data_IF_743814424055
#
_entry.id   IF_743814424055
#
_cell.length_a   1.000
_cell.length_b   1.000
_cell.length_c   1.000
_cell.angle_alpha   90.00
_cell.angle_beta   90.00
_cell.angle_gamma   90.00
#
_symmetry.space_group_name_H-M   'P 1'
#
loop_
_entity.id
_entity.type
_entity.pdbx_description
1 polymer ?
#
# COMPACT_ATOMS: atom_id res chain seq x y z
N UNK A 1 -60.02 13.07 6.87
CA UNK A 1 -59.07 13.00 6.89
C UNK A 1 -57.81 11.93 6.44
N UNK A 2 -57.54 12.02 5.55
CA UNK A 2 -56.14 10.75 4.89
C UNK A 2 -55.21 11.68 5.22
N UNK A 3 -54.20 10.88 6.02
CA UNK A 3 -53.00 11.43 5.88
C UNK A 3 -52.28 10.10 5.23
N UNK A 4 -51.69 11.15 4.17
CA UNK A 4 -50.63 10.17 3.12
C UNK A 4 -49.24 10.50 3.54
N UNK A 5 -48.69 9.74 4.13
CA UNK A 5 -47.28 9.35 4.11
C UNK A 5 -46.49 9.18 3.47
N UNK A 6 -45.58 10.19 2.80
CA UNK A 6 -44.19 10.43 2.37
C UNK A 6 -43.21 9.59 2.60
N UNK A 7 -42.94 8.22 1.92
CA UNK A 7 -41.71 7.81 2.11
C UNK A 7 -40.76 8.49 1.39
N UNK A 8 -39.38 8.77 2.04
CA UNK A 8 -38.61 9.19 1.39
C UNK A 8 -37.48 8.10 0.91
N UNK A 9 -37.33 7.40 -0.02
CA UNK A 9 -36.67 6.21 -0.34
C UNK A 9 -35.11 7.08 -0.43
N UNK A 10 -34.19 7.16 0.00
CA UNK A 10 -32.74 7.29 0.00
C UNK A 10 -32.11 6.41 -0.95
N UNK A 11 -31.70 6.56 -1.99
CA UNK A 11 -31.05 5.72 -2.71
C UNK A 11 -29.24 6.18 -2.24
N UNK A 12 -28.83 5.26 -1.66
CA UNK A 12 -27.24 5.33 -1.34
C UNK A 12 -27.27 4.85 -2.44
N UNK A 13 -26.37 5.99 -3.32
CA UNK A 13 -25.37 5.62 -4.57
C UNK A 13 -24.18 5.28 -3.72
N UNK A 14 -23.98 3.64 -3.80
CA UNK A 14 -22.77 3.46 -3.48
C UNK A 14 -22.03 3.51 -4.64
N UNK A 15 -20.77 4.26 -4.83
CA UNK A 15 -19.85 4.33 -5.47
C UNK A 15 -18.88 3.67 -5.34
N UNK A 16 -18.90 2.16 -6.20
CA UNK A 16 -17.61 1.23 -6.19
C UNK A 16 -16.18 2.15 -6.66
N UNK A 17 -15.81 2.42 -6.39
CA UNK A 17 -14.49 2.62 -6.54
C UNK A 17 -13.76 1.49 -7.59
N UNK A 18 -13.90 1.43 -9.12
CA UNK A 18 -13.77 0.91 -10.03
C UNK A 18 -11.42 0.69 -9.68
N UNK A 19 -11.25 0.04 -9.36
CA UNK A 19 -10.09 0.15 -9.11
C UNK A 19 -9.54 -0.44 -10.89
N UNK A 20 -8.17 -0.14 -11.38
CA UNK A 20 -7.82 -0.61 -12.12
C UNK A 20 -7.08 -1.89 -11.86
N UNK A 21 -7.53 -3.07 -11.95
CA UNK A 21 -7.75 -4.43 -11.13
C UNK A 21 -5.52 -4.43 -11.74
N UNK A 22 -5.05 -4.46 -10.37
CA UNK A 22 -3.94 -4.21 -9.91
C UNK A 22 -3.80 -5.96 -10.24
N UNK A 23 -3.12 -5.94 -11.19
CA UNK A 23 -2.66 -7.34 -11.55
C UNK A 23 -1.87 -8.15 -10.82
N UNK A 24 -2.29 -9.07 -9.82
CA UNK A 24 -1.67 -9.99 -8.72
C UNK A 24 -1.91 -11.15 -8.54
N UNK A 25 -1.72 -11.95 -9.56
CA UNK A 25 -2.02 -13.68 -9.31
C UNK A 25 -1.47 -14.03 -8.24
N UNK A 26 -2.31 -15.11 -7.43
CA UNK A 26 -1.69 -15.63 -5.93
C UNK A 26 -1.02 -16.57 -6.21
N UNK A 27 0.26 -16.23 -7.23
CA UNK A 27 1.03 -17.16 -7.45
C UNK A 27 2.75 -17.03 -6.37
N UNK A 28 3.41 -18.03 -6.50
CA UNK A 28 4.22 -17.60 -5.52
C UNK A 28 5.49 -16.95 -5.80
N UNK A 29 5.68 -15.71 -4.76
CA UNK A 29 6.80 -14.85 -4.79
C UNK A 29 8.14 -15.86 -4.72
N UNK A 30 8.86 -15.53 -4.81
CA UNK A 30 10.65 -16.22 -5.30
C UNK A 30 11.35 -14.74 -4.57
N UNK A 31 12.76 -15.17 -4.16
CA UNK A 31 13.87 -14.59 -3.58
C UNK A 31 15.31 -15.90 -3.83
N UNK A 32 16.35 -15.11 -3.80
CA UNK A 32 17.19 -15.70 -4.04
C UNK A 32 17.90 -15.76 -2.60
N UNK A 33 18.07 -16.95 -1.49
CA UNK A 33 18.58 -17.15 -0.46
C UNK A 33 20.18 -16.75 -0.14
N UNK A 34 20.53 -15.28 0.07
CA UNK A 34 21.99 -15.52 -0.04
C UNK A 34 21.99 -15.30 1.59
N UNK A 35 21.47 -16.15 2.65
CA UNK A 35 22.10 -16.00 3.56
C UNK A 35 23.00 -17.35 4.00
N UNK A 36 23.97 -17.24 4.56
CA UNK A 36 24.87 -17.87 4.46
C UNK A 36 25.11 -19.09 5.82
N UNK A 37 24.16 -18.30 6.58
CA UNK A 37 23.75 -19.30 8.01
C UNK A 37 21.99 -18.69 8.02
N UNK A 38 21.32 -19.83 8.90
CA UNK A 38 20.24 -20.05 9.49
C UNK A 38 19.83 -19.14 10.84
N UNK A 39 18.79 -18.54 11.11
CA UNK A 39 18.68 -18.52 12.75
C UNK A 39 19.26 -19.30 13.28
N UNK A 40 19.39 -20.20 13.51
CA UNK A 40 20.25 -21.23 14.56
C UNK A 40 21.57 -21.05 14.77
N UNK A 41 21.90 -20.33 13.27
CA UNK A 41 23.70 -20.63 13.19
C UNK A 41 24.09 -21.78 12.34
N UNK A 42 23.74 -22.47 11.63
CA UNK A 42 23.93 -23.16 11.21
C UNK A 42 24.11 -23.18 9.82
N UNK A 43 25.19 -23.72 8.54
CA UNK A 43 24.91 -23.33 7.65
C UNK A 43 23.65 -23.42 6.90
N UNK A 44 23.32 -22.59 6.01
CA UNK A 44 22.12 -22.14 5.32
C UNK A 44 22.39 -23.17 3.86
N UNK A 45 21.71 -24.46 3.71
CA UNK A 45 21.80 -25.57 2.64
C UNK A 45 21.34 -24.80 1.16
N UNK A 46 19.93 -23.25 1.18
CA UNK A 46 19.84 -22.99 0.12
C UNK A 46 20.21 -21.51 0.02
N UNK A 47 21.55 -21.59 0.59
CA UNK A 47 22.67 -20.18 -0.38
C UNK A 47 22.78 -20.33 -1.63
N UNK A 48 21.93 -19.21 -2.02
CA UNK A 48 22.54 -18.91 -3.47
C UNK A 48 21.11 -19.90 -4.69
N UNK A 49 19.90 -20.72 -3.76
CA UNK A 49 19.26 -21.09 -4.41
C UNK A 49 18.03 -20.13 -4.28
N UNK A 50 17.07 -20.20 -5.34
CA UNK A 50 15.50 -19.75 -5.65
C UNK A 50 15.10 -20.71 -4.64
N UNK A 51 14.12 -19.66 -3.98
CA UNK A 51 13.09 -20.38 -2.91
C UNK A 51 12.00 -19.98 -3.15
N UNK A 52 10.86 -20.36 -2.79
CA UNK A 52 9.64 -20.00 -2.71
C UNK A 52 9.52 -19.36 -1.18
N UNK A 53 9.02 -17.81 -1.41
CA UNK A 53 8.91 -16.69 -0.13
C UNK A 53 7.43 -16.82 0.35
N UNK A 54 6.42 -17.20 -0.26
CA UNK A 54 4.91 -16.96 -0.22
C UNK A 54 4.05 -17.00 -1.10
N UNK A 55 2.66 -16.43 -1.38
CA UNK A 55 1.50 -15.95 -2.24
C UNK A 55 2.57 -14.40 -2.77
N UNK A 56 2.25 -13.69 -3.70
CA UNK A 56 2.42 -12.57 -4.05
C UNK A 56 1.88 -11.47 -3.47
N UNK A 57 2.18 -10.47 -2.57
CA UNK A 57 1.89 -9.45 -2.94
C UNK A 57 1.96 -8.48 -3.67
N UNK A 58 0.69 -7.74 -4.06
CA UNK A 58 1.30 -5.78 -4.61
C UNK A 58 1.19 -5.21 -4.30
N UNK A 59 1.50 -4.04 -5.14
CA UNK A 59 2.01 -2.68 -4.33
C UNK A 59 1.12 -1.57 -5.64
N UNK A 60 0.24 -1.02 -5.77
CA UNK A 60 -0.24 0.29 -6.64
C UNK A 60 -0.85 1.30 -5.85
N UNK A 61 -0.52 2.59 -7.06
CA UNK A 61 -0.89 3.98 -6.58
C UNK A 61 -2.53 4.09 -7.32
N UNK A 62 -3.43 4.62 -6.22
CA UNK A 62 -4.67 5.10 -6.97
C UNK A 62 -4.46 6.07 -7.44
N UNK A 63 -5.10 6.35 -8.96
CA UNK A 63 -4.89 7.35 -9.88
C UNK A 63 -6.41 8.33 -8.80
N UNK A 64 -6.47 8.11 -8.16
CA UNK A 64 -7.55 9.39 -7.64
C UNK A 64 -6.52 9.27 -6.35
N UNK A 65 -6.65 11.13 -6.08
CA UNK A 65 -5.93 11.59 -4.95
C UNK A 65 -7.26 13.03 -4.24
N UNK A 66 -6.73 13.39 -2.99
CA UNK A 66 -7.16 14.60 -2.59
C UNK A 66 -6.53 15.28 -2.34
N UNK A 67 -7.62 16.68 -2.69
CA UNK A 67 -6.87 17.65 -2.62
C UNK A 67 -7.26 18.61 -1.65
N UNK A 68 -6.91 19.28 -0.89
CA UNK A 68 -7.22 19.96 0.29
C UNK A 68 -6.63 21.37 0.73
N UNK A 69 -6.99 22.21 -0.01
CA UNK A 69 -6.01 23.60 0.36
C UNK A 69 -4.61 23.32 -0.60
N UNK A 70 -3.87 23.33 0.30
CA UNK A 70 -2.40 22.95 -0.23
C UNK A 70 -1.69 21.45 0.04
N UNK A 71 -2.74 20.58 0.37
CA UNK A 71 -2.06 19.68 0.48
C UNK A 71 -2.90 18.62 -0.52
N UNK A 72 -2.00 17.69 -1.04
CA UNK A 72 -2.48 16.39 -1.82
C UNK A 72 -2.29 15.48 -0.82
N UNK A 73 -3.25 13.74 -1.07
CA UNK A 73 -3.03 12.44 -0.13
C UNK A 73 -3.01 11.65 -1.17
N UNK A 74 -1.87 11.06 -1.40
CA UNK A 74 -2.44 9.85 -2.29
C UNK A 74 -2.14 8.37 -1.78
N UNK A 75 -3.27 7.48 -2.29
CA UNK A 75 -3.70 6.30 -1.66
C UNK A 75 -2.73 5.37 -2.72
N UNK A 76 -2.18 4.76 -1.46
CA UNK A 76 -1.43 3.64 -1.82
C UNK A 76 -2.55 2.06 -1.68
N UNK A 77 -2.38 1.66 -2.51
CA UNK A 77 -3.45 -0.11 -2.45
C UNK A 77 -2.15 -0.95 -2.36
N UNK A 78 -2.59 -2.34 -1.71
CA UNK A 78 -2.40 -3.38 -2.17
C UNK A 78 -3.14 -4.42 -2.39
N UNK A 79 -2.68 -5.46 -3.05
CA UNK A 79 -3.62 -7.00 -3.28
C UNK A 79 -2.89 -7.91 -2.12
N UNK A 80 -2.97 -8.59 -1.17
CA UNK A 80 -2.68 -9.32 -0.51
C UNK A 80 -3.07 -10.70 -0.64
N UNK A 81 -2.47 -11.80 -1.15
CA UNK A 81 -3.03 -13.05 -1.34
C UNK A 81 -2.41 -14.11 0.10
N UNK A 82 -1.54 -13.06 1.03
CA UNK A 82 -1.21 -14.03 2.39
C UNK A 82 -1.54 -12.32 3.25
N UNK A 83 -1.52 -13.05 4.33
CA UNK A 83 -1.26 -12.01 5.61
C UNK A 83 -0.37 -11.16 5.61
N UNK A 84 0.03 -9.97 6.02
CA UNK A 84 0.99 -8.89 5.76
C UNK A 84 1.26 -8.50 7.17
N UNK A 85 2.25 -8.83 7.65
CA UNK A 85 2.77 -8.36 9.36
C UNK A 85 3.60 -7.46 9.19
N UNK A 86 4.05 -6.93 8.11
CA UNK A 86 4.95 -5.91 8.02
C UNK A 86 5.43 -5.31 6.81
N UNK A 87 5.44 -3.81 6.77
CA UNK A 87 5.96 -3.41 5.23
C UNK A 87 7.05 -2.13 5.40
N UNK A 88 8.25 -2.30 4.80
CA UNK A 88 8.87 -1.34 4.39
C UNK A 88 8.94 -0.84 2.92
N UNK A 89 8.97 0.23 2.98
CA UNK A 89 9.19 0.87 1.32
C UNK A 89 9.70 2.14 1.48
N UNK A 90 10.59 2.26 0.14
CA UNK A 90 11.64 3.45 0.32
C UNK A 90 10.88 4.27 -1.16
N UNK A 91 9.83 5.67 -1.54
CA UNK A 91 9.14 5.60 -1.63
C UNK A 91 9.94 6.99 -2.57
N UNK A 92 9.75 7.01 -3.96
CA UNK A 92 10.17 8.19 -4.52
C UNK A 92 9.19 8.95 -5.35
N UNK A 93 9.51 10.17 -5.81
CA UNK A 93 8.51 11.09 -6.77
C UNK A 93 9.38 11.69 -7.01
N UNK A 94 8.91 12.15 -8.57
CA UNK A 94 9.24 13.29 -9.87
C UNK A 94 9.49 14.48 -9.82
N UNK A 95 8.57 15.15 -8.30
CA UNK A 95 7.71 16.50 -8.34
C UNK A 95 9.29 17.43 -7.33
N UNK A 96 9.50 18.16 -7.65
CA UNK A 96 10.00 18.99 -7.22
C UNK A 96 9.37 20.22 -5.95
N UNK A 97 8.17 20.05 -6.19
CA UNK A 97 7.19 21.12 -5.39
C UNK A 97 6.65 20.32 -4.30
N UNK A 98 6.59 19.22 -4.31
CA UNK A 98 5.71 18.44 -2.62
C UNK A 98 6.79 17.92 -1.53
N UNK A 99 6.80 18.37 -1.24
CA UNK A 99 7.29 17.81 0.78
C UNK A 99 6.25 16.88 1.34
N UNK A 100 6.88 16.12 1.58
CA UNK A 100 6.37 15.28 2.78
C UNK A 100 5.78 15.90 3.97
N UNK A 101 4.59 15.91 4.32
CA UNK A 101 3.88 15.69 5.52
C UNK A 101 3.48 14.72 6.21
N UNK A 102 2.72 14.09 6.19
CA UNK A 102 2.75 12.93 6.85
C UNK A 102 1.81 11.58 6.20
N UNK A 103 1.80 10.66 6.81
CA UNK A 103 1.11 9.22 6.84
C UNK A 103 0.01 8.77 7.43
N UNK A 104 -0.65 8.25 6.97
CA UNK A 104 -2.08 7.65 7.28
C UNK A 104 -2.04 6.07 7.43
N UNK A 105 -2.89 5.38 7.88
CA UNK A 105 -3.10 4.13 7.75
C UNK A 105 -4.44 4.04 6.62
N UNK A 106 -4.41 3.27 5.65
CA UNK A 106 -5.52 2.45 4.52
C UNK A 106 -6.24 1.36 5.71
N UNK A 107 -7.30 1.17 5.25
CA UNK A 107 -8.21 0.13 5.55
C UNK A 107 -7.70 -1.28 6.21
N UNK A 108 -6.98 -1.44 4.84
CA UNK A 108 -6.09 -3.25 5.41
C UNK A 108 -5.58 -2.83 6.57
N UNK A 109 -4.50 -1.92 6.86
CA UNK A 109 -3.99 -1.80 8.05
C UNK A 109 -5.05 -1.73 9.54
N UNK A 110 -6.16 -1.63 9.03
CA UNK A 110 -7.05 -1.34 10.46
C UNK A 110 -7.69 -2.51 11.03
N UNK A 111 -8.16 -2.83 12.24
CA UNK A 111 -8.67 -3.51 12.57
C UNK A 111 -8.59 -4.92 12.49
N UNK A 112 -7.03 -4.61 12.40
CA UNK A 112 -6.38 -6.10 12.22
C UNK A 112 -6.23 -6.92 13.16
N UNK A 113 -6.03 -8.21 13.23
CA UNK A 113 -5.72 -9.44 13.95
C UNK A 113 -4.57 -10.48 13.99
N UNK A 114 -4.79 -11.27 15.20
CA UNK A 114 -3.42 -12.33 15.45
C UNK A 114 -3.94 -13.53 14.31
N UNK A 115 -3.62 -14.73 14.51
CA UNK A 115 -3.88 -16.17 14.07
C UNK A 115 -4.92 -16.73 14.89
N UNK A 116 -5.01 -16.49 15.83
CA UNK A 116 -6.12 -16.61 16.60
C UNK A 116 -7.63 -15.75 16.70
N UNK A 117 -7.53 -14.69 16.11
CA UNK A 117 -8.49 -13.81 16.28
C UNK A 117 -8.24 -12.70 16.78
N UNK A 118 -7.25 -12.39 17.95
CA UNK A 118 -7.32 -11.39 18.75
C UNK A 118 -6.62 -10.30 17.54
N UNK A 119 -7.49 -9.23 18.49
CA UNK A 119 -7.42 -7.66 17.68
C UNK A 119 -6.26 -7.32 18.46
N UNK A 120 -5.20 -6.55 17.26
CA UNK A 120 -3.91 -6.43 17.86
C UNK A 120 -3.48 -4.72 16.76
N UNK A 121 -2.98 -3.98 16.85
CA UNK A 121 -2.28 -3.28 15.60
C UNK A 121 -1.75 -2.91 14.96
N UNK A 122 -1.17 -2.59 13.71
CA UNK A 122 -0.24 -1.77 13.19
C UNK A 122 -0.10 -0.43 13.85
N UNK A 123 1.80 -0.68 13.78
CA UNK A 123 2.16 0.76 14.04
C UNK A 123 3.01 1.25 12.93
N UNK A 124 2.81 2.18 12.66
CA UNK A 124 2.83 3.14 11.64
C UNK A 124 3.91 4.33 11.51
N UNK A 125 4.98 4.35 10.72
CA UNK A 125 6.16 5.10 10.90
C UNK A 125 6.27 6.15 9.20
N UNK A 126 6.71 7.19 8.99
CA UNK A 126 6.77 7.79 7.83
C UNK A 126 7.78 8.81 7.99
N UNK A 127 8.86 9.55 7.28
CA UNK A 127 9.91 10.18 7.37
C UNK A 127 10.33 10.37 6.04
N UNK A 128 10.41 11.86 5.59
CA UNK A 128 11.86 12.40 4.20
C UNK A 128 13.60 11.44 5.19
N UNK A 129 14.16 11.13 4.09
CA UNK A 129 15.37 10.93 4.38
C UNK A 129 15.90 11.12 2.68
N UNK A 130 16.47 12.42 2.77
CA UNK A 130 17.06 13.38 2.19
C UNK A 130 16.58 13.14 0.69
N UNK A 131 15.99 12.55 -0.35
CA UNK A 131 15.50 12.31 -1.65
C UNK A 131 14.64 11.47 -1.61
N UNK A 132 13.91 10.93 -0.60
CA UNK A 132 12.66 9.60 -0.47
C UNK A 132 11.94 9.80 0.81
N UNK A 133 10.83 9.49 0.61
CA UNK A 133 10.31 8.65 1.90
C UNK A 133 10.47 7.60 1.97
N UNK A 134 10.80 6.93 3.68
CA UNK A 134 10.81 6.01 3.80
C UNK A 134 9.51 5.30 5.05
N UNK A 135 8.36 4.94 4.60
CA UNK A 135 7.78 3.94 5.87
C UNK A 135 7.72 3.19 5.96
N UNK A 136 7.17 2.50 7.35
CA UNK A 136 7.40 1.36 8.15
C UNK A 136 5.69 1.42 8.34
N UNK A 137 4.95 0.22 8.32
CA UNK A 137 4.16 -0.33 9.18
C UNK A 137 4.67 -2.04 9.50
N UNK A 138 4.28 -2.08 11.03
CA UNK A 138 4.62 -3.14 11.10
C UNK A 138 4.09 -3.69 12.53
N UNK A 139 3.58 -4.78 13.13
CA UNK A 139 2.64 -5.38 14.13
C UNK A 139 3.80 -5.96 14.82
N UNK A 140 3.55 -5.25 15.97
CA UNK A 140 4.24 -5.90 17.51
C UNK A 140 3.40 -6.91 18.33
N UNK A 141 2.15 -7.48 17.76
CA UNK A 141 1.65 -8.22 18.56
C UNK A 141 1.21 -9.29 17.73
N UNK A 142 1.82 -9.99 16.51
CA UNK A 142 1.47 -10.29 15.64
C UNK A 142 0.49 -10.49 14.63
N UNK A 143 -0.02 -9.20 14.87
CA UNK A 143 -1.40 -8.75 13.75
C UNK A 143 -1.15 -8.51 12.36
N UNK A 144 -1.91 -8.99 11.96
CA UNK A 144 -1.99 -8.92 10.63
C UNK A 144 -2.80 -8.81 9.29
N UNK A 145 -2.50 -8.36 8.46
CA UNK A 145 -3.66 -8.01 7.30
C UNK A 145 -4.34 -9.41 6.97
N UNK A 146 -5.41 -9.72 6.32
CA UNK A 146 -6.40 -10.66 6.09
C UNK A 146 -5.83 -11.74 5.26
N UNK A 147 -4.93 -11.53 4.14
CA UNK A 147 -4.50 -12.38 3.05
C UNK A 147 -5.50 -12.93 2.33
N UNK A 148 -6.30 -11.73 1.86
CA UNK A 148 -7.72 -12.79 1.17
C UNK A 148 -7.84 -12.57 -0.28
N UNK A 149 -6.47 -11.84 -1.00
CA UNK A 149 -6.40 -11.40 -2.30
C UNK A 149 -7.29 -10.86 -3.24
N UNK A 150 -7.85 -9.79 -1.70
CA UNK A 150 -8.78 -8.85 -2.37
C UNK A 150 -8.11 -7.23 -2.43
N UNK A 151 -8.16 -6.34 -3.10
CA UNK A 151 -7.40 -4.90 -3.18
C UNK A 151 -8.23 -3.88 -1.90
N UNK A 152 -6.97 -3.41 -1.23
CA UNK A 152 -7.39 -1.92 -1.09
C UNK A 152 -6.30 -1.49 -0.41
N UNK A 153 -7.15 -0.39 0.38
CA UNK A 153 -6.04 0.95 0.75
C UNK A 153 -5.42 0.32 1.84
N UNK A 154 -3.72 0.73 1.29
CA UNK A 154 -2.34 0.44 2.49
C UNK A 154 -2.19 1.17 3.14
N UNK A 155 -2.12 2.69 2.53
CA UNK A 155 -1.56 3.89 3.13
C UNK A 155 -1.79 4.69 2.34
N UNK A 156 -2.19 6.34 3.41
CA UNK A 156 -2.57 7.19 2.54
C UNK A 156 -1.42 8.02 2.61
N UNK A 157 -0.81 8.59 1.94
CA UNK A 157 0.16 9.45 1.58
C UNK A 157 -0.03 11.21 1.37
N UNK A 158 0.30 12.02 2.40
CA UNK A 158 0.50 13.05 1.80
C UNK A 158 1.86 13.78 1.81
N UNK A 159 1.58 15.01 1.04
CA UNK A 159 2.58 15.89 0.79
C UNK A 159 1.85 17.00 0.43
N UNK A 160 2.65 18.10 1.01
CA UNK A 160 2.29 19.88 1.05
C UNK A 160 2.82 20.32 -0.63
N UNK A 161 2.41 21.35 -0.90
CA UNK A 161 2.92 21.94 -2.14
C UNK A 161 4.11 22.70 -1.20
N UNK A 162 4.98 23.17 -2.11
CA UNK A 162 6.04 24.34 -1.07
C UNK A 162 5.27 25.72 -1.41
N UNK A 163 5.92 26.40 -0.63
CA UNK A 163 4.93 27.94 -0.52
C UNK A 163 5.11 28.40 -2.23
N UNK A 164 4.21 29.02 -2.70
CA UNK A 164 4.15 29.84 -3.81
C UNK A 164 4.73 29.36 -5.40
N UNK A 165 4.30 27.36 -5.03
CA UNK A 165 4.44 26.59 -5.83
C UNK A 165 2.84 26.17 -6.51
N UNK A 166 2.95 25.98 -7.71
CA UNK A 166 1.43 25.54 -8.54
C UNK A 166 1.63 23.66 -8.46
N UNK A 167 0.53 23.24 -8.64
CA UNK A 167 0.24 22.23 -7.92
C UNK A 167 0.61 21.73 -9.86
N UNK A 168 1.39 20.21 -9.55
CA UNK A 168 2.25 20.16 -11.02
C UNK A 168 0.93 19.66 -11.54
N UNK A 169 1.01 19.36 -13.16
CA UNK A 169 0.32 18.37 -14.16
C UNK A 169 0.22 17.18 -13.86
N UNK A 170 1.18 16.61 -13.31
CA UNK A 170 1.26 14.97 -12.65
C UNK A 170 2.79 15.12 -12.11
N UNK A 171 2.55 13.52 -11.31
CA UNK A 171 3.53 13.39 -10.58
C UNK A 171 3.50 11.23 -10.45
N UNK A 172 5.16 11.13 -10.51
CA UNK A 172 5.19 10.00 -11.41
C UNK A 172 5.86 9.24 -9.74
N UNK A 173 5.46 8.21 -9.34
CA UNK A 173 5.92 7.13 -7.72
C UNK A 173 6.86 6.21 -8.47
N UNK A 174 7.18 5.68 -7.58
CA UNK A 174 8.20 4.44 -7.83
C UNK A 174 8.56 4.49 -6.34
N UNK A 175 8.99 3.05 -6.02
CA UNK A 175 10.04 2.19 -4.83
C UNK A 175 10.83 1.78 -5.04
N UNK A 176 12.01 2.34 -4.79
CA UNK A 176 13.58 2.02 -4.64
C UNK A 176 13.54 0.70 -3.85
N UNK A 177 12.85 0.58 -2.65
CA UNK A 177 12.98 -0.56 -1.98
C UNK A 177 11.40 -0.63 -1.51
N UNK A 178 11.07 -2.03 -2.00
CA UNK A 178 9.40 -2.59 -1.50
C UNK A 178 9.52 -4.23 -0.41
N UNK A 179 9.49 -3.63 0.79
CA UNK A 179 9.65 -5.02 1.73
C UNK A 179 8.24 -5.16 1.84
N UNK A 180 7.78 -6.21 1.44
CA UNK A 180 6.30 -6.67 2.36
C UNK A 180 6.63 -8.07 2.75
N UNK A 181 6.47 -8.39 4.15
CA UNK A 181 6.41 -9.45 4.91
C UNK A 181 5.23 -10.20 5.36
N UNK A 182 5.31 -11.30 4.28
CA UNK A 182 4.30 -12.39 4.61
C UNK A 182 4.35 -13.22 5.81
N UNK A 183 3.14 -14.29 5.86
CA UNK A 183 3.34 -15.20 6.78
C UNK A 183 3.21 -16.42 6.44
N UNK A 184 4.25 -16.83 5.59
CA UNK A 184 4.24 -17.95 4.50
C UNK A 184 4.59 -19.29 4.93
N UNK A 185 5.69 -19.00 4.99
CA UNK A 185 7.19 -20.28 6.12
C UNK A 185 6.90 -20.24 7.24
N UNK A 186 6.56 -20.10 8.10
CA UNK A 186 6.82 -20.61 9.38
C UNK A 186 8.06 -21.44 9.79
N UNK A 187 9.11 -21.43 10.34
CA UNK A 187 9.43 -19.91 11.53
C UNK A 187 10.19 -19.18 10.58
N UNK A 188 9.85 -18.82 9.66
CA UNK A 188 10.54 -17.35 8.93
C UNK A 188 9.73 -16.76 8.32
N UNK A 189 9.28 -15.29 8.56
CA UNK A 189 8.66 -13.77 8.15
C UNK A 189 9.63 -13.92 7.00
N UNK A 190 8.88 -14.58 5.79
CA UNK A 190 9.71 -14.01 4.33
C UNK A 190 9.32 -12.94 3.80
N UNK A 191 9.66 -12.07 2.38
CA UNK A 191 9.21 -11.16 1.88
C UNK A 191 8.33 -11.87 0.73
N UNK A 192 7.12 -11.31 0.24
CA UNK A 192 6.15 -11.71 -0.36
C UNK A 192 5.87 -10.50 -1.77
N UNK A 193 6.49 -9.41 -2.17
CA UNK A 193 6.78 -9.11 -2.95
C UNK A 193 6.87 -9.25 -4.13
N UNK A 194 5.96 -9.36 -5.63
CA UNK A 194 5.90 -9.95 -6.49
C UNK A 194 5.74 -8.72 -7.96
N UNK A 195 5.00 -7.31 -7.12
CA UNK A 195 4.30 -6.62 -8.28
C UNK A 195 4.83 -5.04 -7.83
N UNK A 196 5.53 -3.98 -7.93
CA UNK A 196 5.23 -2.69 -7.71
C UNK A 196 5.89 -1.41 -8.30
N UNK A 197 5.70 -0.61 -8.59
CA UNK A 197 5.93 0.66 -9.24
C UNK A 197 7.42 0.93 -8.93
N UNK A 198 8.49 0.33 -10.12
CA UNK A 198 10.40 0.71 -9.52
C UNK A 198 10.33 1.45 -10.65
N UNK A 199 11.83 2.00 -10.52
CA UNK A 199 12.40 2.71 -11.39
C UNK A 199 12.21 3.06 -12.66
N UNK A 200 12.09 1.47 -13.12
CA UNK A 200 11.92 1.68 -14.35
C UNK A 200 10.45 1.67 -14.84
N UNK A 201 9.49 1.03 -14.01
CA UNK A 201 8.38 1.39 -14.23
C UNK A 201 7.33 2.03 -13.40
N UNK A 202 8.04 3.61 -13.37
CA UNK A 202 6.45 4.21 -12.36
C UNK A 202 5.62 4.35 -12.82
N UNK A 203 4.45 4.57 -11.76
CA UNK A 203 3.40 4.96 -12.04
C UNK A 203 3.13 6.61 -12.01
N UNK A 204 2.36 6.75 -12.79
CA UNK A 204 2.11 8.36 -13.01
C UNK A 204 0.78 8.70 -12.61
N UNK A 205 0.58 9.88 -11.75
CA UNK A 205 -1.00 10.13 -11.12
C UNK A 205 -1.28 11.42 -11.91
N UNK A 206 -2.03 11.62 -12.55
CA UNK A 206 -2.23 13.01 -13.06
C UNK A 206 -2.98 13.99 -12.35
N UNK A 207 -2.69 15.50 -12.37
CA UNK A 207 -3.24 16.01 -11.03
C UNK A 207 -4.02 16.70 -11.15
N UNK A 208 -4.60 17.02 -12.59
CA UNK A 208 -5.50 17.82 -13.15
C UNK A 208 -7.34 18.34 -12.34
N UNK A 209 -7.27 19.45 -12.64
CA UNK A 209 -8.36 20.63 -11.46
C UNK A 209 -9.73 19.83 -12.17
N UNK A 210 -9.80 18.99 -13.04
CA UNK A 210 -10.74 18.17 -13.86
C UNK A 210 -10.95 16.96 -13.72
N UNK A 211 -10.84 16.12 -12.62
CA UNK A 211 -11.92 14.80 -12.17
C UNK A 211 -12.69 14.93 -12.32
N UNK A 212 -13.80 16.46 -12.18
CA UNK A 212 -15.01 15.69 -12.41
C UNK A 212 -15.38 15.68 -13.83
N UNK A 213 -15.68 14.50 -13.66
CA UNK A 213 -15.78 13.93 -15.69
C UNK A 213 -17.38 14.11 -15.31
N UNK A 214 -17.87 15.39 -15.87
CA UNK A 214 -19.81 15.35 -16.28
C UNK A 214 -19.77 13.83 -17.12
N UNK A 215 -20.31 12.91 -16.68
CA UNK A 215 -21.31 12.10 -17.47
C UNK A 215 -22.40 12.55 -18.42
N UNK A 216 -21.74 12.52 -19.57
CA UNK A 216 -22.98 13.32 -20.58
C UNK A 216 -23.85 11.75 -21.20
#
# INVERSE_FOLDING_TARGET
MKKIAFFTFIIGFMSSTGWAELDCPADSAYHIDYRTLLQNGSPNPNYGQEISTGLCGCLGFSPDHELNGNEITFTLSVVDNEPISGIQLDLYHDSGVLAYSSVSKGDKLENVADEDGNPGTMTLLGSWNDDHVRLLAYSTSLARTEGNGVAGNLLEITYSLIDGADLPGDVSFYFGLAIISGTSMDPEVLDVSCGYPDQENPTTIYLSPNNQVDYV
#
